data_IF_835180577988
#
_entry.id   IF_835180577988
#
_cell.length_a   1.000
_cell.length_b   1.000
_cell.length_c   1.000
_cell.angle_alpha   90.00
_cell.angle_beta   90.00
_cell.angle_gamma   90.00
#
_symmetry.space_group_name_H-M   'P 1'
#
loop_
_entity.id
_entity.type
_entity.pdbx_description
1 polymer ?
#
# COMPACT_ATOMS: atom_id res chain seq x y z
N UNK A 1 2.13 -3.22 -6.80
CA UNK A 1 1.41 -4.18 -7.98
C UNK A 1 2.77 -2.92 -9.02
N UNK A 2 3.42 -3.45 -9.92
CA UNK A 2 4.27 -3.01 -10.34
C UNK A 2 3.21 -2.50 -11.55
N UNK A 3 2.77 -1.21 -12.09
CA UNK A 3 2.08 -0.88 -13.17
C UNK A 3 2.88 -1.05 -14.30
N UNK A 4 4.44 -1.08 -14.33
CA UNK A 4 5.34 -1.35 -15.82
C UNK A 4 5.47 -2.76 -15.96
N UNK A 5 5.32 -3.33 -14.66
CA UNK A 5 5.54 -4.44 -15.23
C UNK A 5 4.19 -5.65 -16.01
N UNK A 6 3.08 -5.19 -15.82
CA UNK A 6 1.60 -5.22 -15.74
C UNK A 6 2.04 -4.92 -17.20
N UNK A 7 2.34 -3.76 -17.58
CA UNK A 7 1.90 -3.11 -18.53
C UNK A 7 2.46 -4.08 -20.14
N UNK A 8 4.17 -4.02 -19.66
CA UNK A 8 5.07 -5.11 -20.40
C UNK A 8 4.40 -6.45 -20.72
N UNK A 9 3.45 -6.73 -19.43
CA UNK A 9 2.73 -8.59 -19.62
C UNK A 9 1.49 -8.55 -20.81
N UNK A 10 0.97 -7.20 -20.70
CA UNK A 10 -0.36 -6.51 -21.78
C UNK A 10 0.25 -6.65 -22.88
N UNK A 11 1.62 -5.98 -23.48
CA UNK A 11 2.00 -5.65 -24.63
C UNK A 11 2.27 -7.16 -25.14
N UNK A 12 2.84 -8.50 -24.23
CA UNK A 12 2.43 -9.65 -25.13
C UNK A 12 1.67 -10.23 -26.09
N UNK A 13 1.69 -10.40 -27.36
CA UNK A 13 1.22 -10.86 -28.47
C UNK A 13 1.36 -12.14 -28.44
N UNK A 14 0.30 -13.03 -29.07
CA UNK A 14 0.44 -14.63 -29.45
C UNK A 14 0.27 -15.55 -28.32
N UNK A 15 0.23 -15.21 -26.79
CA UNK A 15 0.12 -15.95 -25.70
C UNK A 15 -1.57 -16.43 -25.46
N UNK A 16 -1.60 -17.91 -25.04
CA UNK A 16 -3.24 -18.56 -24.79
C UNK A 16 -3.25 -17.26 -23.52
N UNK A 17 -4.58 -17.52 -23.91
CA UNK A 17 -5.37 -16.35 -22.57
C UNK A 17 -5.23 -16.51 -21.43
N UNK A 18 -5.26 -17.90 -21.19
CA UNK A 18 -4.67 -18.84 -19.22
C UNK A 18 -3.22 -18.27 -19.62
N UNK A 19 -2.08 -18.84 -20.13
CA UNK A 19 -0.85 -18.55 -19.92
C UNK A 19 -0.62 -16.48 -19.92
N UNK A 20 -1.31 -15.84 -20.80
CA UNK A 20 -1.31 -14.10 -20.49
C UNK A 20 -1.88 -13.53 -18.89
N UNK A 21 -2.65 -14.56 -18.38
CA UNK A 21 -3.08 -14.92 -17.11
C UNK A 21 -1.72 -14.97 -16.43
N UNK A 22 -1.71 -16.21 -15.91
CA UNK A 22 -0.21 -16.48 -15.48
C UNK A 22 0.73 -15.46 -15.66
N UNK A 23 1.50 -14.90 -16.55
CA UNK A 23 2.34 -13.78 -16.72
C UNK A 23 2.22 -12.63 -16.13
N UNK A 24 0.73 -12.29 -16.44
CA UNK A 24 -0.28 -11.19 -15.91
C UNK A 24 0.15 -11.21 -13.99
N UNK A 25 -0.35 -12.12 -13.62
CA UNK A 25 -0.27 -12.72 -11.75
C UNK A 25 1.43 -12.52 -11.64
N UNK A 26 2.67 -13.08 -12.33
CA UNK A 26 4.23 -13.55 -12.28
C UNK A 26 3.85 -11.31 -11.94
N UNK A 27 3.53 -10.53 -13.15
CA UNK A 27 4.26 -9.33 -13.02
C UNK A 27 3.65 -7.96 -12.09
N UNK A 28 2.29 -8.68 -11.40
CA UNK A 28 1.59 -8.08 -10.94
C UNK A 28 2.10 -7.95 -9.52
N UNK A 29 3.01 -9.43 -9.01
CA UNK A 29 3.98 -9.78 -7.85
C UNK A 29 5.08 -9.18 -7.92
N UNK A 30 5.60 -8.88 -9.30
CA UNK A 30 6.65 -8.63 -9.82
C UNK A 30 7.95 -7.59 -8.67
N UNK A 31 8.49 -6.83 -8.25
CA UNK A 31 9.16 -6.14 -7.42
C UNK A 31 10.49 -5.97 -8.06
N UNK A 32 10.68 -4.70 -8.44
CA UNK A 32 11.91 -4.20 -8.73
C UNK A 32 13.73 -4.74 -7.81
N UNK A 33 13.09 -4.56 -6.48
CA UNK A 33 14.14 -4.40 -5.35
C UNK A 33 14.26 -5.98 -5.50
N UNK A 34 13.48 -6.64 -5.13
CA UNK A 34 13.18 -7.98 -4.39
C UNK A 34 13.14 -9.06 -5.69
N UNK A 35 12.47 -9.09 -6.51
CA UNK A 35 12.67 -9.78 -7.87
C UNK A 35 10.84 -10.53 -7.58
N UNK A 36 10.12 -11.73 -8.02
CA UNK A 36 9.46 -12.12 -8.03
C UNK A 36 9.27 -13.72 -7.50
N UNK A 37 8.86 -14.03 -6.43
CA UNK A 37 8.83 -15.35 -5.70
C UNK A 37 7.36 -15.59 -5.48
N UNK A 38 6.63 -16.07 -5.91
CA UNK A 38 5.27 -16.79 -5.74
C UNK A 38 5.49 -18.28 -5.39
N UNK A 39 4.79 -18.54 -4.48
CA UNK A 39 4.82 -20.19 -4.27
C UNK A 39 3.86 -20.80 -5.43
N UNK A 40 4.29 -22.09 -5.78
CA UNK A 40 3.42 -22.32 -7.18
C UNK A 40 1.89 -22.47 -6.93
N UNK A 41 1.61 -22.74 -5.51
CA UNK A 41 0.00 -22.69 -5.27
C UNK A 41 -0.31 -21.57 -4.86
N UNK A 42 0.07 -20.70 -3.99
CA UNK A 42 -0.40 -19.30 -4.42
C UNK A 42 -1.01 -18.90 -6.06
N UNK A 43 0.01 -18.94 -6.58
CA UNK A 43 0.24 -18.77 -8.43
C UNK A 43 -0.83 -19.52 -9.17
N UNK A 44 -1.49 -20.69 -9.13
CA UNK A 44 -1.92 -21.51 -9.11
C UNK A 44 -3.32 -20.95 -8.69
N UNK A 45 -3.29 -20.66 -7.33
CA UNK A 45 -5.06 -20.15 -7.10
C UNK A 45 -5.20 -18.96 -7.62
N UNK A 46 -4.15 -17.76 -7.81
CA UNK A 46 -4.48 -16.80 -8.37
C UNK A 46 -4.90 -16.80 -9.83
N UNK A 47 -4.37 -18.13 -10.15
CA UNK A 47 -5.09 -18.06 -11.52
C UNK A 47 -6.41 -19.00 -12.30
N UNK A 48 -6.63 -19.69 -10.68
CA UNK A 48 -7.78 -20.60 -11.18
C UNK A 48 -7.46 -21.86 -11.68
N UNK A 49 -6.71 -22.29 -12.04
CA UNK A 49 -6.22 -23.16 -12.35
C UNK A 49 -5.56 -24.42 -11.90
N UNK A 50 -5.27 -25.36 -12.01
CA UNK A 50 -4.80 -26.96 -11.60
C UNK A 50 -3.02 -26.68 -11.55
N UNK A 51 -2.12 -27.03 -10.32
CA UNK A 51 -0.37 -27.04 -10.45
C UNK A 51 -0.36 -27.69 -11.42
N UNK A 52 -0.69 -28.63 -12.11
CA UNK A 52 -0.30 -29.23 -13.84
C UNK A 52 -0.15 -28.28 -14.70
N UNK A 53 -1.74 -27.73 -14.94
CA UNK A 53 -1.61 -26.89 -15.99
C UNK A 53 -1.06 -25.83 -15.69
N UNK A 54 -0.83 -25.22 -15.13
CA UNK A 54 0.07 -24.17 -14.33
C UNK A 54 1.98 -24.37 -15.12
N UNK A 55 1.91 -25.73 -14.50
CA UNK A 55 3.46 -25.79 -14.81
C UNK A 55 3.32 -25.89 -16.68
N UNK A 56 2.43 -26.55 -17.02
CA UNK A 56 2.71 -26.44 -18.55
C UNK A 56 2.25 -24.89 -18.87
N UNK A 57 2.13 -23.81 -18.42
CA UNK A 57 2.06 -22.53 -19.05
C UNK A 57 3.06 -21.71 -18.66
N UNK A 58 3.54 -22.30 -17.57
CA UNK A 58 4.75 -21.58 -17.17
C UNK A 58 6.40 -22.45 -17.88
N UNK A 59 6.16 -23.31 -18.40
CA UNK A 59 7.01 -24.26 -19.35
C UNK A 59 7.00 -23.54 -20.69
N UNK A 60 5.60 -23.33 -21.53
CA UNK A 60 4.82 -22.10 -22.09
C UNK A 60 5.68 -20.94 -22.43
N UNK A 61 6.13 -20.09 -21.02
CA UNK A 61 6.79 -18.71 -20.73
C UNK A 61 8.15 -19.15 -20.95
N UNK A 62 8.68 -19.74 -20.64
CA UNK A 62 10.61 -20.45 -20.27
C UNK A 62 10.27 -20.34 -21.68
N UNK A 63 9.97 -21.40 -22.78
CA UNK A 63 10.34 -21.54 -23.75
C UNK A 63 10.19 -20.61 -24.91
N UNK A 64 9.49 -19.12 -24.37
CA UNK A 64 9.20 -17.83 -25.00
C UNK A 64 10.07 -16.50 -24.56
N UNK A 65 10.92 -17.56 -23.25
CA UNK A 65 11.93 -16.64 -23.03
C UNK A 65 11.52 -15.17 -22.23
N UNK A 66 10.24 -15.54 -21.58
CA UNK A 66 9.07 -14.43 -20.92
C UNK A 66 9.89 -14.51 -19.39
N UNK A 67 10.16 -15.56 -19.27
CA UNK A 67 10.51 -15.82 -17.56
C UNK A 67 11.45 -17.08 -17.75
N UNK A 68 12.26 -16.92 -16.29
CA UNK A 68 13.40 -18.13 -15.93
C UNK A 68 13.15 -18.30 -14.48
N UNK A 69 12.65 -19.60 -14.68
CA UNK A 69 12.74 -19.73 -12.67
C UNK A 69 13.94 -20.36 -12.58
N UNK A 70 14.16 -19.46 -11.09
CA UNK A 70 15.47 -19.80 -10.42
C UNK A 70 15.26 -20.67 -9.25
N UNK A 71 16.36 -21.84 -8.94
CA UNK A 71 15.57 -22.37 -7.92
C UNK A 71 16.92 -21.58 -7.18
N UNK A 72 16.36 -21.32 -5.48
CA UNK A 72 17.21 -20.50 -4.60
C UNK A 72 17.63 -21.91 -3.55
N UNK A 73 19.13 -21.84 -3.23
CA UNK A 73 19.64 -22.70 -1.88
C UNK A 73 19.73 -21.48 -1.11
N UNK A 74 19.75 -21.67 0.15
CA UNK A 74 20.45 -21.09 1.33
C UNK A 74 21.66 -21.46 1.44
N UNK A 75 22.83 -20.53 1.32
CA UNK A 75 24.28 -21.70 0.97
C UNK A 75 24.69 -21.56 2.49
N UNK A 76 24.34 -20.75 3.59
CA UNK A 76 24.52 -21.23 4.71
C UNK A 76 23.92 -21.92 6.00
N UNK A 77 22.57 -22.33 5.56
CA UNK A 77 21.71 -23.23 6.02
C UNK A 77 21.47 -24.75 5.40
N UNK A 78 21.58 -24.47 3.88
CA UNK A 78 21.44 -25.50 2.79
C UNK A 78 19.50 -25.36 2.60
N UNK A 79 19.37 -24.44 3.36
CA UNK A 79 17.54 -24.43 2.94
C UNK A 79 16.75 -24.16 1.52
N UNK A 80 16.10 -24.91 1.03
CA UNK A 80 15.33 -24.89 -0.35
C UNK A 80 15.15 -23.16 -0.07
N UNK A 81 15.42 -22.42 -1.06
CA UNK A 81 14.63 -20.75 -0.71
C UNK A 81 13.02 -20.89 -1.90
N UNK A 82 11.96 -19.69 -1.63
CA UNK A 82 11.01 -19.44 -2.53
C UNK A 82 11.56 -19.54 -3.81
N UNK A 83 11.46 -19.89 -4.91
CA UNK A 83 11.55 -20.13 -6.08
C UNK A 83 11.46 -18.75 -7.08
N UNK A 84 12.48 -18.21 -7.46
CA UNK A 84 12.26 -16.76 -8.73
C UNK A 84 12.29 -17.06 -9.70
N UNK A 85 11.23 -16.31 -10.17
CA UNK A 85 10.82 -16.14 -11.35
C UNK A 85 11.13 -14.86 -12.13
N UNK A 86 12.57 -14.94 -12.74
CA UNK A 86 13.28 -13.67 -13.86
C UNK A 86 12.19 -13.34 -14.65
N UNK A 87 11.79 -12.55 -14.80
CA UNK A 87 11.16 -12.14 -15.83
C UNK A 87 11.88 -11.22 -17.01
N UNK A 88 11.71 -11.14 -18.54
CA UNK A 88 11.89 -11.55 -19.29
C UNK A 88 12.37 -9.89 -19.64
N UNK A 89 12.46 -8.60 -18.88
CA UNK A 89 12.01 -7.10 -18.97
C UNK A 89 13.01 -6.56 -17.72
N UNK A 90 13.76 -8.01 -16.98
CA UNK A 90 14.74 -7.47 -16.00
C UNK A 90 16.13 -7.53 -16.80
N UNK A 91 16.60 -6.58 -16.13
CA UNK A 91 18.27 -6.26 -16.04
C UNK A 91 18.95 -7.32 -15.73
N UNK A 92 19.84 -8.14 -16.67
CA UNK A 92 20.58 -8.92 -16.85
C UNK A 92 20.07 -10.79 -17.10
N UNK A 93 18.80 -10.35 -17.45
CA UNK A 93 18.33 -11.28 -18.15
C UNK A 93 18.46 -12.00 -19.17
N UNK A 94 19.00 -13.71 -18.63
CA UNK A 94 19.81 -14.11 -20.18
C UNK A 94 18.81 -15.61 -20.00
N UNK A 95 18.47 -16.14 -20.75
CA UNK A 95 17.78 -17.20 -20.85
C UNK A 95 18.40 -18.12 -21.29
N UNK A 96 19.94 -18.01 -21.41
CA UNK A 96 21.17 -19.36 -21.54
C UNK A 96 21.74 -19.81 -20.33
N UNK A 97 22.03 -18.79 -19.32
CA UNK A 97 21.91 -18.81 -17.84
C UNK A 97 23.37 -19.00 -17.62
N UNK A 98 24.29 -17.94 -17.28
CA UNK A 98 25.89 -18.01 -16.46
C UNK A 98 25.21 -17.03 -15.84
N UNK A 99 25.50 -17.57 -14.00
CA UNK A 99 25.19 -17.05 -12.61
C UNK A 99 26.60 -16.60 -12.42
N UNK A 100 27.21 -15.17 -12.15
CA UNK A 100 27.95 -14.28 -11.96
C UNK A 100 27.73 -13.09 -10.81
N UNK A 101 28.48 -13.30 -9.69
CA UNK A 101 28.01 -11.84 -8.87
C UNK A 101 28.75 -11.28 -8.96
N UNK A 102 28.82 -9.99 -9.01
CA UNK A 102 29.16 -8.72 -9.23
C UNK A 102 29.17 -8.02 -7.64
N UNK A 103 29.91 -7.57 -6.87
CA UNK A 103 30.29 -6.88 -5.64
C UNK A 103 30.26 -5.51 -6.03
N UNK A 104 29.45 -4.80 -4.80
CA UNK A 104 28.76 -3.25 -4.87
C UNK A 104 29.88 -2.48 -4.15
N UNK A 105 30.57 -1.58 -3.92
CA UNK A 105 31.35 -0.67 -2.99
C UNK A 105 30.62 0.36 -2.23
N UNK A 106 31.35 0.48 -1.16
CA UNK A 106 30.65 1.95 -0.54
C UNK A 106 31.38 3.12 -1.19
N UNK A 107 30.04 3.68 -1.05
CA UNK A 107 31.14 5.76 -1.38
C UNK A 107 29.86 6.69 0.37
N UNK A 108 30.07 7.27 1.04
CA UNK A 108 29.66 7.70 1.91
C UNK A 108 29.09 9.50 1.45
N UNK A 109 28.26 9.90 1.81
CA UNK A 109 28.30 11.62 1.98
C UNK A 109 27.07 11.87 3.16
N UNK A 110 27.14 12.55 4.25
CA UNK A 110 26.29 13.77 4.63
C UNK A 110 25.83 14.76 3.94
N UNK A 111 24.99 15.78 4.01
CA UNK A 111 24.70 17.11 4.42
C UNK A 111 22.30 17.38 4.77
N UNK A 112 22.31 18.19 4.82
CA UNK A 112 21.36 18.68 5.47
C UNK A 112 20.26 19.42 4.38
N UNK A 113 19.09 19.92 4.64
CA UNK A 113 17.80 20.10 4.15
C UNK A 113 17.40 21.61 3.47
N UNK A 114 16.59 22.03 2.86
CA UNK A 114 15.42 21.23 1.72
C UNK A 114 15.47 21.31 0.74
N UNK A 115 16.05 22.32 0.04
CA UNK A 115 16.18 23.10 -1.53
C UNK A 115 16.74 21.98 -2.27
N UNK A 116 17.63 20.95 -2.09
CA UNK A 116 18.20 20.03 -3.09
C UNK A 116 17.34 18.70 -2.63
N UNK A 117 16.49 18.60 -2.65
CA UNK A 117 14.95 17.72 -2.45
C UNK A 117 14.23 18.12 -3.85
N UNK A 118 13.86 19.58 -4.14
CA UNK A 118 12.95 19.76 -5.21
C UNK A 118 14.03 19.52 -6.52
N UNK A 119 15.40 20.58 -6.43
CA UNK A 119 16.24 20.22 -7.28
C UNK A 119 16.44 18.41 -8.41
N UNK A 120 16.35 17.91 -7.21
CA UNK A 120 16.91 16.68 -7.13
C UNK A 120 15.74 15.40 -8.11
N UNK A 121 14.17 16.47 -7.76
CA UNK A 121 12.82 15.53 -8.02
C UNK A 121 12.95 16.24 -9.57
N UNK A 122 13.07 17.10 -9.82
CA UNK A 122 12.92 18.03 -11.23
C UNK A 122 13.91 17.47 -11.74
N UNK A 123 15.48 16.97 -11.24
CA UNK A 123 15.95 16.04 -12.12
C UNK A 123 15.73 14.63 -12.45
N UNK A 124 15.35 13.90 -11.78
CA UNK A 124 14.91 12.66 -11.33
C UNK A 124 13.85 12.51 -12.26
N UNK A 125 13.12 13.43 -12.39
CA UNK A 125 11.70 13.59 -13.52
C UNK A 125 12.38 13.50 -15.06
N UNK A 126 13.24 14.20 -15.18
CA UNK A 126 13.93 14.99 -16.13
C UNK A 126 14.71 14.16 -16.97
N UNK A 127 15.26 13.52 -16.47
CA UNK A 127 16.52 12.87 -16.44
C UNK A 127 16.29 11.20 -16.66
N UNK A 128 15.23 10.83 -16.38
CA UNK A 128 14.55 9.08 -16.79
C UNK A 128 15.16 8.16 -15.95
N UNK A 129 16.59 8.79 -15.30
CA UNK A 129 17.18 7.71 -14.52
C UNK A 129 16.99 7.23 -13.16
N UNK A 130 16.74 5.91 -13.11
CA UNK A 130 15.86 5.26 -12.31
C UNK A 130 17.57 4.83 -10.83
N UNK A 131 17.47 6.19 -9.78
CA UNK A 131 17.97 6.06 -8.61
C UNK A 131 17.02 5.44 -7.56
N UNK A 132 17.68 4.17 -7.13
CA UNK A 132 17.41 3.60 -5.81
C UNK A 132 16.74 4.23 -4.41
N UNK A 133 15.64 4.72 -4.16
CA UNK A 133 15.40 5.58 -3.01
C UNK A 133 15.24 4.71 -2.11
N UNK A 134 15.86 4.35 -1.09
CA UNK A 134 15.69 3.78 0.00
C UNK A 134 14.23 3.87 0.49
N UNK A 135 13.75 2.86 1.13
CA UNK A 135 12.27 2.94 2.41
C UNK A 135 12.41 4.27 2.96
N UNK A 136 13.44 4.64 3.91
CA UNK A 136 13.77 5.39 4.62
C UNK A 136 13.13 6.75 3.64
N UNK A 137 13.53 7.11 3.14
CA UNK A 137 13.17 8.19 2.75
C UNK A 137 12.81 8.46 1.75
N UNK A 138 11.81 7.13 1.12
CA UNK A 138 9.85 7.62 0.98
C UNK A 138 9.54 7.78 1.84
N UNK A 139 9.67 7.25 2.60
CA UNK A 139 8.91 7.56 4.21
C UNK A 139 9.29 8.50 4.66
N UNK A 140 10.02 9.48 4.34
CA UNK A 140 10.85 10.69 5.09
C UNK A 140 10.05 11.48 4.18
N UNK A 141 9.65 11.57 2.54
CA UNK A 141 8.93 12.15 2.06
C UNK A 141 7.32 11.90 1.80
N UNK A 142 7.11 10.86 1.82
CA UNK A 142 5.53 10.61 2.29
C UNK A 142 5.33 11.93 3.99
N UNK A 143 6.56 11.78 5.09
CA UNK A 143 6.02 12.38 6.22
C UNK A 143 6.00 13.61 5.97
N UNK A 144 7.07 14.37 4.58
CA UNK A 144 6.96 15.76 4.42
C UNK A 144 5.34 15.92 4.01
N UNK A 145 4.99 14.92 3.07
CA UNK A 145 3.85 15.19 2.33
C UNK A 145 2.85 15.41 3.17
N UNK A 146 2.63 14.62 4.15
CA UNK A 146 1.76 14.48 5.04
C UNK A 146 1.56 15.60 5.90
N UNK A 147 2.71 16.17 6.40
CA UNK A 147 2.98 17.55 6.76
C UNK A 147 2.23 18.79 6.47
N UNK A 148 2.93 18.79 5.03
CA UNK A 148 1.81 19.77 4.33
C UNK A 148 0.81 20.08 3.91
N UNK A 149 0.04 18.34 3.98
CA UNK A 149 -1.94 18.45 3.42
C UNK A 149 -1.99 18.24 4.74
N UNK A 150 -1.56 18.05 6.40
CA UNK A 150 -2.24 18.75 7.20
C UNK A 150 -3.84 19.76 7.13
N UNK A 151 -2.74 20.96 6.49
CA UNK A 151 -4.06 22.00 6.69
C UNK A 151 -5.05 21.90 5.65
N UNK A 152 -5.18 21.06 4.77
CA UNK A 152 -6.38 20.49 4.05
C UNK A 152 -6.66 19.77 4.47
N UNK A 153 -6.26 18.50 5.51
CA UNK A 153 -7.01 17.34 5.87
C UNK A 153 -7.66 18.41 6.91
N UNK A 154 -7.04 19.18 7.54
CA UNK A 154 -7.96 19.81 8.68
C UNK A 154 -9.38 20.85 8.11
N UNK A 155 -9.07 21.59 7.12
CA UNK A 155 -10.04 22.19 6.62
C UNK A 155 -11.21 21.05 5.85
N UNK A 156 -10.69 20.16 5.36
CA UNK A 156 -11.79 18.90 4.99
C UNK A 156 -12.32 18.14 6.21
N UNK A 157 -11.80 18.49 7.39
CA UNK A 157 -12.35 17.86 9.03
C UNK A 157 -13.75 18.81 9.39
N UNK A 158 -13.03 20.15 9.53
CA UNK A 158 -13.97 21.42 9.17
C UNK A 158 -15.18 21.28 8.52
N UNK A 159 -14.79 21.18 7.12
CA UNK A 159 -15.58 21.05 6.67
C UNK A 159 -17.26 20.05 6.54
N UNK A 160 -16.44 18.89 6.65
CA UNK A 160 -17.29 17.72 7.08
C UNK A 160 -18.31 18.48 8.35
N UNK A 161 -17.57 18.71 9.38
CA UNK A 161 -18.28 19.01 10.88
C UNK A 161 -19.42 19.85 10.74
N UNK A 162 -19.54 21.12 9.59
CA UNK A 162 -20.63 21.90 9.24
C UNK A 162 -21.77 21.12 8.92
N UNK A 163 -21.76 19.73 8.42
CA UNK A 163 -22.73 19.12 7.63
C UNK A 163 -23.73 18.79 8.97
N UNK A 164 -25.21 18.52 8.73
CA UNK A 164 -26.44 18.09 9.24
C UNK A 164 -26.42 16.97 10.38
N UNK A 165 -25.38 16.19 9.21
CA UNK A 165 -25.47 14.35 9.38
C UNK A 165 -23.76 14.24 9.57
N UNK A 166 -23.17 12.91 10.26
CA UNK A 166 -22.02 12.44 9.70
C UNK A 166 -22.57 11.03 10.11
N UNK A 167 -20.88 10.27 9.56
CA UNK A 167 -20.66 8.57 9.71
C UNK A 167 -19.25 8.90 10.74
N UNK A 168 -19.37 7.66 11.17
CA UNK A 168 -18.40 7.63 12.16
C UNK A 168 -17.96 5.91 12.33
N UNK A 169 -16.93 5.39 11.55
CA UNK A 169 -16.70 3.77 12.08
C UNK A 169 -14.97 4.10 12.31
N UNK A 170 -14.85 3.05 13.13
CA UNK A 170 -13.15 2.70 13.39
C UNK A 170 -12.97 1.33 12.83
N UNK A 171 -11.66 0.94 12.07
CA UNK A 171 -11.03 -0.05 11.28
C UNK A 171 -9.76 -0.31 11.90
N UNK A 172 -9.40 -1.48 12.41
CA UNK A 172 -8.47 -1.84 12.96
C UNK A 172 -7.28 -1.78 11.91
N UNK A 173 -5.94 -1.81 12.52
CA UNK A 173 -5.09 -1.24 11.49
C UNK A 173 -3.37 -1.76 12.45
N UNK A 174 -2.64 -2.85 11.91
CA UNK A 174 -1.52 -3.38 12.35
C UNK A 174 -0.47 -2.32 12.51
N UNK A 175 0.17 -1.72 13.44
CA UNK A 175 1.24 -0.78 13.69
C UNK A 175 2.14 -1.11 14.44
N UNK A 176 3.40 -0.67 13.27
CA UNK A 176 4.53 -1.16 14.38
C UNK A 176 4.55 -0.40 15.41
N UNK A 177 5.24 -1.26 16.85
CA UNK A 177 5.73 -1.14 18.23
C UNK A 177 7.22 -1.49 18.38
N UNK A 178 8.05 -0.85 17.53
CA UNK A 178 9.66 -0.40 17.74
C UNK A 178 10.29 -1.12 19.11
N UNK A 179 9.46 -0.95 20.35
CA UNK A 179 10.07 -0.53 21.18
C UNK A 179 9.70 -2.00 22.22
N UNK A 180 8.81 -2.76 21.40
CA UNK A 180 8.53 -4.40 21.41
C UNK A 180 8.74 -5.12 20.37
N UNK A 181 9.21 -4.38 19.71
CA UNK A 181 9.80 -5.89 18.17
C UNK A 181 8.04 -6.23 18.01
N UNK A 182 7.25 -6.12 18.29
CA UNK A 182 5.80 -6.89 17.78
C UNK A 182 5.13 -5.44 17.20
N UNK A 183 4.33 -5.97 16.48
CA UNK A 183 3.24 -5.03 15.71
C UNK A 183 2.11 -4.81 16.71
N UNK A 184 1.39 -3.90 17.17
CA UNK A 184 0.34 -3.91 18.10
C UNK A 184 -0.94 -3.34 16.73
N UNK A 185 -2.12 -3.32 17.37
CA UNK A 185 -3.14 -3.12 17.12
C UNK A 185 -3.39 -1.44 17.22
N UNK A 186 -3.75 -0.57 16.12
CA UNK A 186 -4.12 0.71 16.30
C UNK A 186 -5.43 0.83 15.85
N UNK A 187 -6.32 1.98 15.38
CA UNK A 187 -7.90 2.08 14.75
C UNK A 187 -7.44 3.23 13.94
N UNK A 188 -8.13 3.16 12.68
CA UNK A 188 -8.36 4.33 11.70
C UNK A 188 -9.90 4.78 11.56
N UNK A 189 -9.92 5.91 12.33
CA UNK A 189 -10.99 6.52 12.35
C UNK A 189 -12.06 7.13 10.98
N UNK A 190 -12.81 6.74 9.87
CA UNK A 190 -13.03 7.47 9.17
C UNK A 190 -14.18 8.55 9.70
N UNK A 191 -14.54 9.73 9.24
CA UNK A 191 -15.20 10.72 9.78
C UNK A 191 -15.81 10.60 7.84
N UNK A 192 -17.09 10.84 7.79
CA UNK A 192 -17.67 10.29 6.15
C UNK A 192 -19.11 11.22 6.77
N UNK A 193 -19.24 11.72 5.54
CA UNK A 193 -20.75 12.24 4.83
C UNK A 193 -20.67 11.90 3.37
N UNK A 194 -22.12 11.00 3.25
CA UNK A 194 -22.30 10.87 1.61
C UNK A 194 -23.66 10.49 2.00
N UNK A 195 -24.95 11.29 1.73
CA UNK A 195 -26.15 12.15 1.25
C UNK A 195 -26.72 11.89 0.44
N UNK A 196 -26.13 11.90 -0.70
CA UNK A 196 -26.56 11.44 -2.31
C UNK A 196 -27.71 10.64 -2.22
N UNK A 197 -27.54 9.05 -1.28
CA UNK A 197 -28.75 8.47 -1.33
C UNK A 197 -30.07 8.57 -0.98
N UNK A 198 -29.74 9.92 -0.58
CA UNK A 198 -30.93 10.27 -0.11
C UNK A 198 -31.20 12.15 -0.21
N UNK A 199 -31.12 12.30 -1.69
CA UNK A 199 -30.95 13.47 -1.98
C UNK A 199 -30.11 14.46 -1.71
N UNK A 200 -29.47 14.48 -0.74
CA UNK A 200 -28.63 15.64 0.17
C UNK A 200 -27.45 16.14 -1.32
N UNK A 201 -27.43 17.46 -1.26
CA UNK A 201 -27.26 18.20 -2.43
C UNK A 201 -25.74 18.49 -1.80
N UNK A 202 -24.90 17.96 -0.89
CA UNK A 202 -23.67 18.20 -0.38
C UNK A 202 -22.59 17.28 -0.66
N UNK A 203 -21.74 17.59 -1.63
CA UNK A 203 -20.54 16.52 -2.05
C UNK A 203 -19.85 15.47 -0.94
N UNK A 204 -19.84 14.22 -1.35
CA UNK A 204 -19.19 13.38 -0.41
C UNK A 204 -17.84 13.35 -0.33
N UNK A 205 -17.32 13.00 1.34
CA UNK A 205 -15.99 13.07 1.77
C UNK A 205 -15.63 12.52 2.80
N UNK A 206 -14.31 12.32 2.89
CA UNK A 206 -14.09 11.32 4.10
C UNK A 206 -12.63 11.78 4.76
N UNK A 207 -12.53 11.95 6.00
CA UNK A 207 -11.33 12.43 6.70
C UNK A 207 -11.31 11.00 7.49
N UNK A 208 -9.86 10.47 7.68
CA UNK A 208 -9.13 9.50 8.49
C UNK A 208 -7.95 10.36 9.69
N UNK A 209 -8.71 9.54 10.90
CA UNK A 209 -7.90 9.84 12.17
C UNK A 209 -7.33 8.41 12.91
N UNK A 210 -6.34 8.68 13.35
CA UNK A 210 -5.36 7.75 13.90
C UNK A 210 -5.22 8.00 15.82
N UNK A 211 -5.77 6.90 15.76
CA UNK A 211 -5.34 6.49 17.42
C UNK A 211 -5.01 5.39 17.71
N UNK A 212 -4.44 5.15 19.11
CA UNK A 212 -3.70 3.84 19.11
C UNK A 212 -4.32 2.91 19.85
N UNK A 213 -5.69 3.21 20.18
CA UNK A 213 -6.57 2.43 20.90
C UNK A 213 -8.07 3.17 20.61
N UNK A 214 -9.20 1.94 21.27
CA UNK A 214 -10.50 2.24 20.63
C UNK A 214 -11.00 2.81 21.67
N UNK A 215 -10.64 3.56 22.20
CA UNK A 215 -11.57 4.41 23.40
C UNK A 215 -12.25 5.53 22.70
N UNK A 216 -13.50 5.88 23.30
CA UNK A 216 -14.35 6.40 22.86
C UNK A 216 -14.25 8.26 23.45
N UNK A 217 -13.19 8.40 23.87
CA UNK A 217 -12.43 9.77 23.94
C UNK A 217 -11.93 10.03 22.78
N UNK A 218 -11.06 9.33 21.59
CA UNK A 218 -10.87 10.11 20.20
C UNK A 218 -12.05 9.96 19.61
N UNK A 219 -13.40 9.83 20.29
CA UNK A 219 -14.20 9.64 18.73
C UNK A 219 -14.92 11.69 19.55
N UNK A 220 -14.78 11.63 20.73
CA UNK A 220 -15.31 12.78 21.59
C UNK A 220 -14.11 13.87 20.92
N UNK A 221 -13.05 13.22 20.89
CA UNK A 221 -12.05 14.29 20.34
C UNK A 221 -12.22 14.88 18.98
N UNK A 222 -12.35 13.74 18.21
CA UNK A 222 -12.57 13.95 16.79
C UNK A 222 -13.61 14.67 16.34
N UNK A 223 -14.85 14.26 17.07
CA UNK A 223 -16.34 15.11 16.16
C UNK A 223 -16.03 16.11 17.50
N UNK A 224 -15.07 16.60 18.15
CA UNK A 224 -15.22 18.62 18.82
C UNK A 224 -15.53 19.48 18.03
N UNK A 225 -17.06 20.48 18.16
CA UNK A 225 -17.12 20.86 17.19
C UNK A 225 -18.25 20.99 16.48
N UNK A 226 -18.62 19.36 16.88
CA UNK A 226 -19.95 18.91 16.06
C UNK A 226 -20.85 18.28 16.81
N UNK A 227 -22.31 18.93 16.97
CA UNK A 227 -23.18 18.80 17.29
C UNK A 227 -24.97 18.39 16.60
N UNK A 228 -24.31 17.61 15.35
CA UNK A 228 -25.17 17.04 14.67
C UNK A 228 -25.34 15.69 14.87
N UNK A 229 -26.47 14.79 14.15
CA UNK A 229 -26.40 13.63 13.92
C UNK A 229 -25.24 12.66 13.54
N UNK A 230 -25.08 12.23 14.64
CA UNK A 230 -24.11 10.91 14.12
C UNK A 230 -24.44 9.27 13.64
N UNK A 231 -24.45 8.80 12.91
CA UNK A 231 -24.74 7.26 12.42
C UNK A 231 -22.93 6.27 12.83
N UNK A 232 -23.87 5.11 13.79
CA UNK A 232 -22.31 4.51 14.16
C UNK A 232 -22.73 3.69 14.06
N UNK A 233 -22.08 2.19 14.53
CA UNK A 233 -22.13 0.97 14.30
C UNK A 233 -22.84 -0.18 15.71
N UNK A 234 -23.04 1.24 16.44
CA UNK A 234 -23.32 0.75 17.75
C UNK A 234 -22.15 0.08 18.81
N UNK A 235 -20.95 0.41 18.79
CA UNK A 235 -20.34 0.33 19.18
C UNK A 235 -20.57 1.06 20.68
N UNK A 236 -20.17 0.08 21.76
CA UNK A 236 -20.60 1.04 23.42
C UNK A 236 -19.60 2.03 23.83
N UNK A 237 -18.54 2.44 23.17
CA UNK A 237 -17.44 3.38 23.37
C UNK A 237 -18.06 4.91 23.15
N UNK A 238 -19.21 4.93 21.88
CA UNK A 238 -19.73 6.05 21.64
C UNK A 238 -20.86 6.69 22.57
N UNK A 239 -21.55 5.13 23.74
CA UNK A 239 -22.07 5.86 24.61
C UNK A 239 -21.80 7.48 25.35
N UNK A 240 -20.40 7.81 25.38
CA UNK A 240 -19.90 8.83 26.03
C UNK A 240 -20.29 10.28 25.48
N UNK A 241 -20.86 10.68 23.59
CA UNK A 241 -20.73 11.08 22.84
C UNK A 241 -22.78 11.40 22.74
N UNK A 242 -23.23 10.92 23.47
CA UNK A 242 -25.12 11.32 23.87
C UNK A 242 -25.10 11.75 25.13
N UNK A 243 -23.91 11.91 26.14
CA UNK A 243 -24.10 12.36 27.62
C UNK A 243 -24.00 13.91 27.59
N UNK A 244 -24.78 14.52 28.47
CA UNK A 244 -24.50 16.09 28.90
C UNK A 244 -23.36 16.54 29.33
N UNK A 245 -22.79 15.29 29.65
CA UNK A 245 -21.15 15.63 30.09
C UNK A 245 -20.21 15.59 28.82
N UNK A 246 -20.16 15.64 27.61
CA UNK A 246 -19.53 15.52 26.67
C UNK A 246 -18.85 16.31 26.53
N UNK A 247 -17.18 16.66 26.35
CA UNK A 247 -16.31 17.42 26.32
C UNK A 247 -16.21 17.57 24.36
N UNK A 248 -16.19 19.13 24.44
CA UNK A 248 -16.08 20.09 23.08
C UNK A 248 -16.93 19.64 22.72
N UNK A 249 -18.44 20.11 22.89
CA UNK A 249 -19.70 19.89 22.16
C UNK A 249 -21.17 19.33 22.68
N UNK A 250 -22.16 19.75 22.21
CA UNK A 250 -23.24 19.30 22.94
C UNK A 250 -23.61 18.15 22.39
N UNK A 251 -24.53 17.30 23.23
CA UNK A 251 -24.64 15.78 23.14
C UNK A 251 -25.34 15.32 21.95
N UNK A 252 -24.10 14.56 20.86
CA UNK A 252 -24.80 14.27 19.74
C UNK A 252 -26.08 13.09 19.72
N UNK A 253 -26.99 13.76 18.64
CA UNK A 253 -28.04 12.27 18.38
C UNK A 253 -27.58 11.45 17.44
N UNK A 254 -27.70 9.91 17.57
CA UNK A 254 -27.40 9.12 17.14
C UNK A 254 -28.68 8.46 16.56
#
# INVERSE_FOLDING_TARGET
MSHAATNWAIQQRGLKPTTKIVLWHLCDRFNPDYGCFPSQERLAHDCEIGRATLNRHLDDLEARHLIRRIRMTDRRTGQQRPTRYLLGFEPGFDPSGSDDPGTGGDAPFDLDPPQTAIALIEEAVSAGARRTIHRSTLADWIGVVAFHLRPVVDRLAEHLKGSTKLFMDETTAPVLDPGRGRTKTGYLWALARDDRGWGGADPPGVVFFYAPDRGGQNAETFLRGFDGIVQLDGYQGYNRLTRPSRKGGDPIRV
#
